data_IF_779488959510
#
_entry.id   IF_779488959510
#
_cell.length_a   1.000
_cell.length_b   1.000
_cell.length_c   1.000
_cell.angle_alpha   90.00
_cell.angle_beta   90.00
_cell.angle_gamma   90.00
#
_symmetry.space_group_name_H-M   'P 1'
#
loop_
_entity.id
_entity.type
_entity.pdbx_description
1 polymer ?
#
# COMPACT_ATOMS: atom_id res chain seq x y z
N UNK A 1 20.26 22.49 -6.38
CA UNK A 1 21.06 21.89 -7.26
C UNK A 1 20.99 23.05 -8.76
N UNK A 2 21.80 23.40 -9.27
CA UNK A 2 21.60 24.29 -10.73
C UNK A 2 22.21 23.76 -11.94
N UNK A 3 21.51 23.19 -12.99
CA UNK A 3 21.57 22.54 -14.23
C UNK A 3 21.83 23.91 -14.95
N UNK A 4 21.51 25.00 -15.07
CA UNK A 4 21.88 25.74 -15.97
C UNK A 4 23.42 26.12 -16.67
N UNK A 5 23.86 25.75 -15.29
CA UNK A 5 25.48 25.97 -15.59
C UNK A 5 26.01 25.09 -15.96
N UNK A 6 25.16 23.93 -16.85
CA UNK A 6 25.89 22.88 -17.65
C UNK A 6 25.73 23.01 -19.08
N UNK A 7 26.82 22.96 -19.68
CA UNK A 7 26.32 22.80 -21.52
C UNK A 7 25.26 21.87 -21.52
N UNK A 8 24.47 22.15 -22.78
CA UNK A 8 23.69 21.09 -22.95
C UNK A 8 23.77 19.72 -23.52
N UNK A 9 25.30 19.46 -23.85
CA UNK A 9 25.69 18.00 -24.04
C UNK A 9 25.81 17.54 -22.75
N UNK A 10 25.78 17.56 -22.27
CA UNK A 10 25.94 17.19 -20.54
C UNK A 10 24.63 16.94 -19.75
N UNK A 11 23.92 17.93 -19.88
CA UNK A 11 22.40 17.47 -19.46
C UNK A 11 21.75 16.32 -20.21
N UNK A 12 21.69 16.55 -21.65
CA UNK A 12 21.17 16.12 -22.36
C UNK A 12 21.92 14.66 -22.45
N UNK A 13 23.07 14.54 -22.56
CA UNK A 13 24.30 13.01 -22.67
C UNK A 13 23.32 11.96 -21.26
N UNK A 14 23.48 12.57 -19.60
CA UNK A 14 22.68 12.23 -18.58
C UNK A 14 21.10 12.04 -18.69
N UNK A 15 20.58 12.46 -19.54
CA UNK A 15 19.07 12.26 -19.48
C UNK A 15 18.97 11.28 -20.66
N UNK A 16 19.69 10.70 -21.41
CA UNK A 16 19.36 9.71 -22.91
C UNK A 16 20.12 8.62 -22.44
N UNK A 17 21.05 8.37 -21.13
CA UNK A 17 21.86 7.31 -20.53
C UNK A 17 20.86 6.85 -19.42
N UNK A 18 20.79 5.72 -19.50
CA UNK A 18 20.11 5.05 -18.44
C UNK A 18 19.10 3.66 -18.74
N UNK A 19 17.96 3.40 -17.91
CA UNK A 19 17.73 2.24 -18.14
C UNK A 19 16.10 2.77 -18.40
N UNK A 20 15.60 3.76 -18.71
CA UNK A 20 14.45 4.73 -18.74
C UNK A 20 13.66 4.48 -17.70
N UNK A 21 12.04 4.56 -17.57
CA UNK A 21 10.98 4.49 -17.07
C UNK A 21 11.02 3.25 -16.76
N UNK A 22 11.54 1.60 -17.51
CA UNK A 22 10.71 0.48 -17.04
C UNK A 22 11.19 0.64 -15.33
N UNK A 23 12.06 0.44 -14.32
CA UNK A 23 11.64 0.48 -13.33
C UNK A 23 10.97 0.85 -12.43
N UNK A 24 11.37 2.13 -12.36
CA UNK A 24 9.43 3.17 -12.39
C UNK A 24 8.30 2.42 -11.99
N UNK A 25 8.09 2.19 -13.59
CA UNK A 25 7.01 1.05 -14.30
C UNK A 25 6.37 0.01 -13.31
N UNK A 26 7.73 -1.07 -12.97
CA UNK A 26 7.69 -2.16 -12.41
C UNK A 26 7.62 -2.04 -10.88
N UNK A 27 7.89 -0.92 -10.18
CA UNK A 27 7.75 -0.35 -8.83
C UNK A 27 6.56 -0.14 -9.01
N UNK A 28 5.58 0.87 -9.76
CA UNK A 28 4.39 0.97 -9.56
C UNK A 28 2.85 -0.04 -9.27
N UNK A 29 3.73 -0.94 -10.62
CA UNK A 29 3.16 -2.33 -10.64
C UNK A 29 3.00 -3.43 -9.11
N UNK A 30 4.04 -2.97 -8.45
CA UNK A 30 4.21 -4.14 -7.56
C UNK A 30 3.26 -3.45 -6.26
N UNK A 31 3.57 -1.89 -6.02
CA UNK A 31 2.74 -1.02 -5.14
C UNK A 31 1.18 -1.45 -5.73
N UNK A 32 0.97 -1.71 -6.68
CA UNK A 32 -0.74 -2.05 -6.85
C UNK A 32 -1.08 -3.05 -6.37
N UNK A 33 -0.02 -4.18 -6.77
CA UNK A 33 -0.26 -5.92 -6.49
C UNK A 33 -0.53 -5.50 -4.47
N UNK A 34 0.78 -4.67 -3.84
CA UNK A 34 0.48 -4.49 -2.32
C UNK A 34 -1.08 -4.18 -2.30
N UNK A 35 -1.22 -3.23 -2.63
CA UNK A 35 -2.28 -2.37 -1.93
C UNK A 35 -3.38 -3.76 -2.53
N UNK A 36 -3.69 -4.34 -3.74
CA UNK A 36 -4.67 -5.20 -3.62
C UNK A 36 -4.70 -6.04 -2.38
N UNK A 37 -3.56 -6.72 -2.18
CA UNK A 37 -3.44 -7.73 -1.07
C UNK A 37 -3.47 -6.82 0.21
N UNK A 38 -3.41 -5.89 0.36
CA UNK A 38 -3.87 -5.32 1.97
C UNK A 38 -5.35 -5.13 2.36
N UNK A 39 -5.83 -4.47 0.57
CA UNK A 39 -7.69 -4.75 0.72
C UNK A 39 -8.15 -5.97 0.69
N UNK A 40 -8.17 -7.13 0.16
CA UNK A 40 -8.08 -8.14 0.25
C UNK A 40 -8.44 -8.92 1.62
N UNK A 41 -7.03 -8.73 2.05
CA UNK A 41 -6.33 -8.96 3.65
C UNK A 41 -7.80 -8.36 4.83
N UNK A 42 -7.97 -6.94 4.57
CA UNK A 42 -8.70 -6.36 5.01
C UNK A 42 -9.95 -7.03 5.20
N UNK A 43 -10.67 -7.04 4.02
CA UNK A 43 -11.75 -7.82 3.97
C UNK A 43 -11.76 -9.16 4.66
N UNK A 44 -10.98 -10.03 4.63
CA UNK A 44 -10.98 -11.23 4.90
C UNK A 44 -11.13 -11.48 6.95
N UNK A 45 -10.19 -10.37 7.24
CA UNK A 45 -10.27 -9.86 8.90
C UNK A 45 -11.89 -9.57 8.83
N UNK A 46 -12.20 -8.57 8.41
CA UNK A 46 -13.97 -8.36 8.62
C UNK A 46 -14.51 -9.46 8.70
N UNK A 47 -14.69 -10.36 7.45
CA UNK A 47 -15.09 -11.72 7.11
C UNK A 47 -15.31 -12.55 9.06
N UNK A 48 -14.08 -12.64 9.14
CA UNK A 48 -13.85 -13.69 10.55
C UNK A 48 -14.36 -12.93 11.54
N UNK A 49 -13.99 -11.42 11.66
CA UNK A 49 -14.41 -10.76 12.80
C UNK A 49 -15.92 -10.99 13.11
N UNK A 50 -16.73 -10.43 11.91
CA UNK A 50 -18.40 -10.68 11.82
C UNK A 50 -18.73 -12.07 11.90
N UNK A 51 -18.22 -12.72 11.62
CA UNK A 51 -18.73 -14.40 12.09
C UNK A 51 -18.37 -14.67 13.28
N UNK A 52 -17.28 -14.42 13.43
CA UNK A 52 -17.07 -14.86 15.23
C UNK A 52 -17.86 -14.37 16.46
N UNK A 53 -18.14 -12.69 16.29
CA UNK A 53 -19.40 -11.57 16.63
C UNK A 53 -20.51 -12.19 16.58
N UNK A 54 -20.58 -13.21 15.79
CA UNK A 54 -22.31 -13.54 15.30
C UNK A 54 -22.97 -14.92 16.31
N UNK A 55 -21.74 -15.75 16.59
CA UNK A 55 -21.35 -16.78 16.99
C UNK A 55 -21.19 -16.70 18.83
N UNK A 56 -20.21 -15.92 18.78
CA UNK A 56 -19.88 -15.84 20.17
C UNK A 56 -20.02 -14.42 20.71
N UNK A 57 -21.17 -14.23 21.67
CA UNK A 57 -21.39 -12.58 22.08
C UNK A 57 -21.33 -12.30 23.61
N UNK A 58 -21.31 -11.59 23.52
CA UNK A 58 -21.10 -10.86 25.52
C UNK A 58 -19.47 -9.94 25.39
N UNK A 59 -19.13 -9.31 26.39
CA UNK A 59 -18.26 -8.12 26.76
C UNK A 59 -16.99 -8.37 26.12
N UNK A 60 -16.43 -9.46 26.18
CA UNK A 60 -15.33 -10.13 25.73
C UNK A 60 -15.20 -10.63 24.22
N UNK A 61 -16.48 -10.95 23.42
CA UNK A 61 -16.20 -10.78 21.87
C UNK A 61 -16.01 -9.79 21.61
N UNK A 62 -17.15 -8.25 22.28
CA UNK A 62 -16.65 -7.08 21.40
C UNK A 62 -15.36 -6.35 22.00
N UNK A 63 -14.64 -6.99 22.83
CA UNK A 63 -12.89 -6.47 23.47
C UNK A 63 -12.28 -6.94 22.05
N UNK A 64 -12.75 -8.21 21.85
CA UNK A 64 -11.95 -8.85 20.47
C UNK A 64 -11.97 -8.07 19.34
N UNK A 65 -12.88 -7.80 18.85
CA UNK A 65 -13.59 -6.99 17.68
C UNK A 65 -12.57 -5.98 17.60
N UNK A 66 -12.73 -5.02 19.57
CA UNK A 66 -12.22 -3.51 18.70
C UNK A 66 -10.67 -3.78 19.28
N UNK A 67 -10.31 -4.85 19.43
CA UNK A 67 -8.61 -5.48 19.28
C UNK A 67 -8.10 -5.07 18.11
N UNK A 68 -8.99 -5.62 17.09
CA UNK A 68 -8.66 -6.16 15.55
C UNK A 68 -8.94 -4.51 14.82
N UNK A 69 -9.80 -3.51 15.34
CA UNK A 69 -10.57 -2.70 14.06
C UNK A 69 -9.30 -1.68 13.75
N UNK A 70 -8.18 -1.53 14.11
CA UNK A 70 -7.39 -0.46 14.11
C UNK A 70 -6.27 -1.07 13.22
N UNK A 71 -6.18 -2.54 13.14
CA UNK A 71 -5.45 -3.20 12.03
C UNK A 71 -5.69 -2.99 10.73
N UNK A 72 -7.04 -3.54 10.61
CA UNK A 72 -8.11 -3.50 10.07
C UNK A 72 -7.93 -1.81 8.96
N UNK A 73 -8.30 -0.98 9.58
CA UNK A 73 -7.95 0.67 9.58
C UNK A 73 -6.89 0.76 8.62
N UNK A 74 -5.68 0.30 9.32
CA UNK A 74 -4.57 0.84 9.26
C UNK A 74 -3.98 -0.01 7.63
N UNK A 75 -4.53 -1.31 7.22
CA UNK A 75 -4.31 -1.96 6.09
C UNK A 75 -5.10 -1.17 4.79
N UNK A 76 -6.54 -0.66 5.13
CA UNK A 76 -7.59 0.12 4.04
C UNK A 76 -6.89 1.34 3.88
N UNK A 77 -6.47 2.29 4.88
CA UNK A 77 -5.59 3.62 4.93
C UNK A 77 -4.10 3.51 3.69
N UNK A 78 -3.32 2.45 4.32
CA UNK A 78 -2.32 2.12 3.43
C UNK A 78 -1.93 1.33 2.01
N UNK A 79 -3.48 0.50 1.79
CA UNK A 79 -3.76 0.43 0.83
C UNK A 79 -4.68 1.30 -0.41
N UNK A 80 -4.62 2.45 0.12
CA UNK A 80 -5.42 3.66 -0.95
C UNK A 80 -4.34 4.67 -0.80
N UNK A 81 -2.89 4.75 -0.41
CA UNK A 81 -1.68 5.20 -0.61
C UNK A 81 -0.88 5.48 -1.80
#
# INVERSE_FOLDING_TARGET
>A
MDYGMLPPEINSARMYAGPGAGPLLAAAAAWDGLATVLHSTAASYSSVTSGLTGEWSGPASVSMAAAVAPYVTWMNTTAAQ
#
